data_IF_698202336197
#
_entry.id   IF_698202336197
#
_cell.length_a   1.000
_cell.length_b   1.000
_cell.length_c   1.000
_cell.angle_alpha   90.00
_cell.angle_beta   90.00
_cell.angle_gamma   90.00
#
_symmetry.space_group_name_H-M   'P 1'
#
loop_
_entity.id
_entity.type
_entity.pdbx_description
1 polymer ?
#
# COMPACT_ATOMS: atom_id res chain seq x y z
N UNK A 1 -18.50 -30.39 -13.60
CA UNK A 1 -17.50 -30.13 -12.43
C UNK A 1 -17.76 -28.26 -12.59
N UNK A 2 -18.51 -27.61 -11.62
CA UNK A 2 -18.99 -26.06 -11.85
C UNK A 2 -18.43 -26.02 -10.41
N UNK A 3 -17.27 -25.00 -9.75
CA UNK A 3 -16.59 -24.70 -8.57
C UNK A 3 -17.83 -23.93 -8.31
N UNK A 4 -18.48 -24.15 -6.30
CA UNK A 4 -19.31 -23.61 -5.80
C UNK A 4 -18.37 -22.37 -5.39
N UNK A 5 -18.95 -21.26 -6.31
CA UNK A 5 -18.44 -20.20 -6.05
C UNK A 5 -18.74 -19.32 -4.54
N UNK A 6 -17.96 -19.67 -3.64
CA UNK A 6 -17.82 -19.08 -2.32
C UNK A 6 -18.29 -17.92 -2.25
N UNK A 7 -19.56 -17.75 -1.45
CA UNK A 7 -20.11 -16.30 -1.28
C UNK A 7 -18.73 -15.32 -0.49
N UNK A 8 -18.36 -14.59 -0.95
CA UNK A 8 -16.78 -13.44 -0.84
C UNK A 8 -17.79 -13.14 0.15
N UNK A 9 -17.79 -12.92 1.84
CA UNK A 9 -17.99 -12.20 2.77
C UNK A 9 -18.34 -10.61 2.43
N UNK A 10 -19.04 -9.75 2.70
CA UNK A 10 -19.23 -8.71 1.57
C UNK A 10 -18.49 -7.73 2.57
N UNK A 11 -18.05 -8.29 4.02
CA UNK A 11 -16.99 -6.77 4.20
C UNK A 11 -15.70 -7.69 4.31
N UNK A 12 -15.09 -8.64 3.55
CA UNK A 12 -13.87 -8.68 2.47
C UNK A 12 -13.43 -7.03 1.75
N UNK A 13 -14.59 -6.77 0.99
CA UNK A 13 -14.03 -5.49 0.38
C UNK A 13 -13.84 -4.28 1.36
N UNK A 14 -14.85 -4.11 2.43
CA UNK A 14 -14.64 -2.81 3.22
C UNK A 14 -13.20 -3.38 4.20
N UNK A 15 -12.97 -4.73 4.41
CA UNK A 15 -11.49 -4.99 4.80
C UNK A 15 -10.32 -4.19 3.65
N UNK A 16 -10.44 -4.73 2.76
CA UNK A 16 -9.74 -4.65 1.78
C UNK A 16 -9.58 -3.07 1.23
N UNK A 17 -10.72 -2.28 1.05
CA UNK A 17 -10.79 -1.02 1.02
C UNK A 17 -9.86 -0.21 2.33
N UNK A 18 -10.08 -0.28 3.10
CA UNK A 18 -9.08 -0.20 5.10
C UNK A 18 -7.67 -0.61 4.63
N UNK A 19 -7.70 -1.76 4.13
CA UNK A 19 -6.37 -1.67 4.25
C UNK A 19 -5.49 -1.21 2.95
N UNK A 20 -5.90 -1.16 2.00
CA UNK A 20 -5.22 -0.39 0.65
C UNK A 20 -5.06 1.46 1.50
N UNK A 21 -6.32 1.71 2.08
CA UNK A 21 -6.38 3.26 2.76
C UNK A 21 -5.41 3.17 3.73
N UNK A 22 -5.07 2.49 5.03
CA UNK A 22 -4.04 2.18 5.70
C UNK A 22 -2.42 2.40 5.06
N UNK A 23 -2.43 1.94 4.10
CA UNK A 23 -0.86 1.20 3.66
C UNK A 23 -0.84 3.05 2.61
N UNK A 24 -1.82 3.70 1.88
CA UNK A 24 -1.49 4.52 1.54
C UNK A 24 -1.18 6.11 2.72
N UNK A 25 -1.84 5.51 3.47
CA UNK A 25 -1.70 6.53 4.59
C UNK A 25 -0.61 6.37 5.34
N UNK A 26 0.18 5.29 5.32
CA UNK A 26 1.83 5.38 5.91
C UNK A 26 2.64 5.70 5.06
N UNK A 27 2.61 5.21 3.62
CA UNK A 27 3.17 5.76 2.44
C UNK A 27 3.58 7.32 2.62
N UNK A 28 2.22 7.73 2.62
CA UNK A 28 1.85 9.47 2.54
C UNK A 28 2.91 9.60 2.92
N UNK A 29 2.58 9.65 4.61
CA UNK A 29 3.49 9.89 6.12
C UNK A 29 4.79 9.93 6.06
N UNK A 30 5.67 9.08 5.37
CA UNK A 30 6.42 8.43 5.12
C UNK A 30 7.05 8.93 4.23
N UNK A 31 6.56 9.10 3.10
CA UNK A 31 7.38 10.07 2.10
C UNK A 31 7.44 11.60 2.42
N UNK A 32 6.62 12.05 2.99
CA UNK A 32 6.48 13.78 3.78
C UNK A 32 7.79 13.51 4.76
N UNK A 33 8.43 12.44 5.46
CA UNK A 33 9.23 12.95 6.49
C UNK A 33 10.58 12.87 5.93
N UNK A 34 10.59 11.98 4.55
CA UNK A 34 11.59 11.76 3.77
C UNK A 34 12.00 12.60 2.48
N UNK A 35 11.07 13.76 2.37
CA UNK A 35 11.77 14.98 2.09
C UNK A 35 10.88 14.50 0.13
N UNK A 36 10.22 13.25 -0.04
CA UNK A 36 10.17 13.12 -1.59
C UNK A 36 8.67 13.15 -1.52
N UNK A 37 8.29 13.27 -2.86
CA UNK A 37 6.86 13.61 -2.72
C UNK A 37 5.93 12.73 -2.87
N UNK A 38 5.10 13.61 -1.95
CA UNK A 38 3.87 12.46 -0.85
C UNK A 38 2.93 11.97 -2.36
N UNK A 39 2.65 12.43 -3.07
CA UNK A 39 1.61 12.36 -3.77
C UNK A 39 1.98 10.94 -4.67
N UNK A 40 3.19 10.75 -4.95
CA UNK A 40 3.27 9.62 -6.28
C UNK A 40 3.63 8.54 -5.28
N UNK A 41 3.95 8.25 -3.64
CA UNK A 41 3.95 7.18 -3.22
C UNK A 41 2.57 7.02 -2.36
N UNK A 42 1.49 8.20 -1.83
CA UNK A 42 0.20 7.90 -1.42
C UNK A 42 -0.42 7.07 -2.77
N UNK A 43 0.00 7.41 -3.45
CA UNK A 43 -1.33 7.15 -5.61
C UNK A 43 -0.63 5.74 -5.79
N UNK A 44 0.64 5.87 -5.66
CA UNK A 44 0.97 4.32 -6.24
C UNK A 44 0.52 3.42 -4.91
N UNK A 45 0.15 3.57 -3.65
CA UNK A 45 0.01 3.02 -2.78
C UNK A 45 -1.66 2.51 -3.02
N UNK A 46 -1.58 3.29 -3.72
CA UNK A 46 -3.34 3.07 -3.46
C UNK A 46 -4.10 2.52 -4.68
N UNK A 47 -3.22 2.17 -5.72
CA UNK A 47 -3.15 1.63 -6.99
C UNK A 47 -2.39 0.00 -7.38
N UNK A 48 -1.55 -0.25 -6.21
CA UNK A 48 -0.68 -1.43 -6.13
C UNK A 48 -0.26 -1.95 -4.86
N UNK A 49 -0.70 -3.19 -4.38
CA UNK A 49 -0.41 -4.00 -3.08
C UNK A 49 0.49 -4.97 -3.90
N UNK A 50 1.34 -5.64 -4.15
CA UNK A 50 2.40 -5.02 -2.48
C UNK A 50 3.80 -4.21 -2.98
N UNK A 51 3.68 -3.50 -4.09
CA UNK A 51 4.96 -2.98 -5.04
C UNK A 51 5.64 -1.52 -4.01
N UNK A 52 4.54 -0.75 -3.49
CA UNK A 52 4.85 0.62 -2.86
C UNK A 52 5.45 -0.05 -1.63
N UNK A 53 5.01 -0.80 -1.07
CA UNK A 53 5.21 -1.40 -0.08
C UNK A 53 6.75 -1.79 0.12
N UNK A 54 7.39 -2.33 -0.80
CA UNK A 54 8.33 -3.31 -1.08
C UNK A 54 9.50 -2.03 -1.36
N UNK A 55 8.92 -1.26 -1.96
CA UNK A 55 9.47 0.01 -2.41
C UNK A 55 9.83 1.04 -1.51
N UNK A 56 9.31 1.34 -0.81
CA UNK A 56 9.63 1.92 0.73
C UNK A 56 10.50 1.32 1.23
N UNK A 57 10.76 0.31 1.85
CA UNK A 57 11.29 -0.75 2.51
C UNK A 57 12.60 -0.70 1.76
N UNK A 58 13.10 -1.17 0.53
CA UNK A 58 14.22 -0.57 -0.31
C UNK A 58 14.87 1.34 0.05
N UNK A 59 13.80 1.86 -0.19
CA UNK A 59 14.35 3.20 -0.23
C UNK A 59 15.00 4.19 1.63
N UNK A 60 14.09 3.21 2.66
CA UNK A 60 14.41 3.23 3.81
C UNK A 60 15.81 2.74 4.13
N UNK A 61 16.18 1.62 3.46
CA UNK A 61 17.33 1.03 3.45
C UNK A 61 18.28 2.06 2.79
N UNK A 62 18.15 2.51 2.10
CA UNK A 62 19.38 3.45 0.91
C UNK A 62 19.66 4.51 1.87
N UNK A 63 18.35 5.42 2.35
CA UNK A 63 18.80 6.36 3.45
C UNK A 63 20.00 6.13 4.52
N UNK A 64 19.70 4.73 4.71
CA UNK A 64 20.72 4.40 6.37
C UNK A 64 22.10 4.38 5.68
N UNK A 65 22.31 3.99 4.80
CA UNK A 65 23.91 3.61 3.81
C UNK A 65 24.61 4.98 3.43
N UNK A 66 24.12 6.35 3.83
CA UNK A 66 24.78 7.49 3.65
C UNK A 66 24.94 8.12 4.80
#
# INVERSE_FOLDING_TARGET
>A
MVKSIKKVPKGVWTSIAALLGAQATFLFLGARKTGRNPWVWGGAGLVQFPLPAIAYFILNRQEKQK
#
